data_IF_176951522749
#
_entry.id   IF_176951522749
#
_cell.length_a   1.000
_cell.length_b   1.000
_cell.length_c   1.000
_cell.angle_alpha   90.00
_cell.angle_beta   90.00
_cell.angle_gamma   90.00
#
_symmetry.space_group_name_H-M   'P 1'
#
loop_
_entity.id
_entity.type
_entity.pdbx_description
1 polymer ?
#
# COMPACT_ATOMS: atom_id res chain seq x y z
N UNK A 1 22.80 0.86 3.48
CA UNK A 1 21.38 1.08 3.41
C UNK A 1 21.23 2.28 2.71
N UNK A 2 20.34 2.34 1.50
CA UNK A 2 19.58 3.55 0.91
C UNK A 2 18.75 4.45 2.12
N UNK A 3 19.30 5.22 2.23
CA UNK A 3 18.27 6.09 3.00
C UNK A 3 16.34 5.67 2.85
N UNK A 4 16.61 5.33 1.49
CA UNK A 4 15.07 5.25 1.24
C UNK A 4 14.42 4.31 2.41
N UNK A 5 15.35 3.33 2.16
CA UNK A 5 14.88 1.93 2.68
C UNK A 5 15.11 2.39 4.07
N UNK A 6 15.53 3.00 4.92
CA UNK A 6 15.82 3.68 6.00
C UNK A 6 14.10 4.20 6.36
N UNK A 7 13.63 5.04 5.68
CA UNK A 7 12.18 5.25 5.46
C UNK A 7 11.32 4.13 4.96
N UNK A 8 11.43 3.22 4.67
CA UNK A 8 10.56 1.93 4.30
C UNK A 8 10.58 1.67 6.10
N UNK A 9 11.84 0.80 6.97
CA UNK A 9 11.27 0.07 7.90
C UNK A 9 11.14 1.41 8.92
N UNK A 10 11.36 2.53 8.95
CA UNK A 10 11.27 3.04 10.09
C UNK A 10 9.02 3.61 9.85
N UNK A 11 8.56 3.21 8.70
CA UNK A 11 7.33 3.40 8.55
C UNK A 11 6.53 2.04 8.91
N UNK A 12 7.43 0.88 9.50
CA UNK A 12 6.78 -0.12 9.78
C UNK A 12 6.26 0.40 11.42
N UNK A 13 6.92 0.37 12.07
CA UNK A 13 7.03 1.21 13.43
C UNK A 13 5.24 1.17 13.32
N UNK A 14 4.19 2.14 12.80
CA UNK A 14 3.02 2.46 12.42
C UNK A 14 2.47 1.47 11.77
N UNK A 15 2.64 1.22 10.63
CA UNK A 15 2.14 0.28 9.73
C UNK A 15 2.61 -1.10 9.90
N UNK A 16 2.42 -2.18 10.84
CA UNK A 16 3.16 -3.40 11.22
C UNK A 16 3.87 -3.67 12.17
N UNK A 17 3.72 -2.87 13.16
CA UNK A 17 4.55 -3.04 14.66
C UNK A 17 2.78 -2.28 15.22
N UNK A 18 2.61 -1.32 15.16
CA UNK A 18 1.67 -0.02 15.32
C UNK A 18 0.02 -1.12 15.49
N UNK A 19 0.21 -1.03 13.39
CA UNK A 19 -1.12 -1.56 13.33
C UNK A 19 -1.41 -3.03 12.74
N UNK A 20 -1.26 -4.28 13.28
CA UNK A 20 -0.83 -5.51 12.75
C UNK A 20 -1.36 -5.80 11.59
N UNK A 21 -1.23 -6.84 10.61
CA UNK A 21 -2.08 -7.16 9.86
C UNK A 21 -2.98 -8.82 10.37
N UNK A 22 -4.09 -9.10 10.45
CA UNK A 22 -5.15 -9.97 11.17
C UNK A 22 -4.47 -11.56 10.07
N UNK A 23 -4.50 -11.51 9.01
CA UNK A 23 -3.55 -12.54 8.50
C UNK A 23 -2.66 -12.29 7.88
N UNK A 24 -1.75 -13.21 6.87
CA UNK A 24 -0.76 -13.20 6.10
C UNK A 24 -1.28 -12.45 4.59
N UNK A 25 -2.57 -12.76 4.49
CA UNK A 25 -3.41 -12.25 3.24
C UNK A 25 -3.44 -10.35 3.38
N UNK A 26 -2.93 -10.09 4.37
CA UNK A 26 -3.60 -8.42 5.17
C UNK A 26 -2.07 -8.14 5.06
N UNK A 27 -1.19 -9.09 4.72
CA UNK A 27 0.49 -8.30 4.72
C UNK A 27 0.62 -6.88 3.71
N UNK A 28 -0.23 -6.80 2.97
CA UNK A 28 -0.15 -5.99 1.81
C UNK A 28 -0.37 -4.41 3.03
N UNK A 29 -0.99 -4.52 3.98
CA UNK A 29 -1.53 -3.62 5.18
C UNK A 29 -0.01 -2.52 5.32
N UNK A 30 1.04 -3.66 5.51
CA UNK A 30 2.12 -3.16 5.69
C UNK A 30 3.52 -2.69 5.10
N UNK A 31 3.50 -3.65 4.28
CA UNK A 31 4.76 -3.60 3.22
C UNK A 31 4.34 -2.59 2.10
N UNK A 32 2.67 -2.41 1.68
CA UNK A 32 2.55 -1.56 0.85
C UNK A 32 2.54 0.12 1.22
N UNK A 33 1.93 0.01 2.83
CA UNK A 33 2.50 1.23 3.54
C UNK A 33 3.79 1.82 3.81
N UNK A 34 4.41 0.85 4.29
CA UNK A 34 5.85 1.39 4.16
C UNK A 34 6.52 1.69 2.34
N UNK A 35 6.49 0.70 1.32
CA UNK A 35 7.03 0.49 0.25
C UNK A 35 6.53 2.46 -0.10
N UNK A 36 5.21 2.89 0.59
CA UNK A 36 4.91 3.92 -0.27
C UNK A 36 5.32 5.36 0.68
N UNK A 37 5.57 4.76 1.93
CA UNK A 37 6.30 6.55 2.19
C UNK A 37 8.11 5.24 1.89
N UNK A 38 8.19 5.01 1.44
CA UNK A 38 10.11 4.76 0.74
C UNK A 38 9.66 5.48 -0.43
N UNK A 39 8.67 5.51 -1.08
CA UNK A 39 8.79 6.19 -2.68
C UNK A 39 8.38 8.00 -2.56
N UNK A 40 7.88 7.77 -1.36
CA UNK A 40 7.08 9.29 -0.74
C UNK A 40 8.72 10.45 -0.55
N UNK A 41 9.75 9.33 0.40
CA UNK A 41 10.84 9.81 1.25
C UNK A 41 11.19 9.93 -0.29
N UNK A 42 11.91 9.52 -1.38
CA UNK A 42 12.42 9.59 -2.76
C UNK A 42 12.05 10.43 -2.97
N UNK A 43 11.05 10.81 -3.64
CA UNK A 43 10.43 11.95 -4.46
C UNK A 43 10.45 13.03 -3.71
N UNK A 44 11.03 13.30 -2.44
CA UNK A 44 11.30 14.80 -1.55
C UNK A 44 12.15 14.79 -1.53
N UNK A 45 13.01 13.94 -1.68
CA UNK A 45 14.48 13.94 -1.40
C UNK A 45 15.42 14.19 -2.14
N UNK A 46 15.21 13.42 -3.83
CA UNK A 46 16.33 12.82 -4.63
C UNK A 46 15.65 13.29 -6.01
N UNK A 47 16.47 13.54 -6.53
CA UNK A 47 16.12 13.38 -8.30
C UNK A 47 14.78 12.95 -9.16
N UNK A 48 13.45 12.74 -8.23
CA UNK A 48 12.32 11.73 -8.97
C UNK A 48 11.28 12.24 -8.88
N UNK A 49 10.17 11.38 -9.28
CA UNK A 49 8.92 11.53 -8.71
C UNK A 49 8.34 10.40 -8.56
N UNK A 50 7.21 10.27 -7.47
CA UNK A 50 6.47 8.84 -7.24
C UNK A 50 6.22 8.38 -8.75
N UNK A 51 5.60 9.44 -10.03
CA UNK A 51 5.22 9.03 -11.50
C UNK A 51 6.28 7.74 -11.80
N UNK A 52 7.59 8.33 -11.59
CA UNK A 52 8.33 7.38 -11.86
C UNK A 52 8.59 6.02 -11.57
N UNK A 53 8.46 6.00 -10.13
CA UNK A 53 8.64 4.62 -9.70
C UNK A 53 7.48 4.16 -10.26
N UNK A 54 6.25 4.66 -9.82
CA UNK A 54 4.88 3.96 -10.64
C UNK A 54 5.08 3.40 -11.68
N UNK A 55 5.86 4.08 -12.91
CA UNK A 55 6.45 4.02 -14.25
C UNK A 55 7.14 2.62 -14.74
N UNK A 56 8.04 2.62 -13.01
CA UNK A 56 9.03 1.02 -12.90
C UNK A 56 8.37 0.09 -12.88
N UNK A 57 7.37 -0.06 -11.72
CA UNK A 57 6.85 -0.75 -10.93
C UNK A 57 5.63 -1.35 -12.24
N UNK A 58 5.07 -0.91 -12.43
CA UNK A 58 4.58 -1.11 -13.73
C UNK A 58 5.04 -1.84 -14.98
N UNK A 59 5.90 -1.86 -15.15
CA UNK A 59 6.93 -2.69 -15.68
C UNK A 59 7.04 -4.41 -15.73
N UNK A 60 6.83 -4.77 -14.26
CA UNK A 60 7.00 -6.01 -13.61
C UNK A 60 6.09 -6.31 -13.21
N UNK A 61 5.19 -5.25 -12.29
CA UNK A 61 4.11 -5.94 -11.51
C UNK A 61 2.89 -7.22 -12.25
N UNK A 62 2.86 -6.95 -13.28
CA UNK A 62 1.90 -8.11 -14.43
C UNK A 62 2.43 -9.37 -14.05
N UNK A 63 4.23 -9.54 -14.21
CA UNK A 63 5.12 -10.68 -14.11
C UNK A 63 5.21 -10.85 -12.86
N UNK A 64 5.20 -10.44 -11.21
CA UNK A 64 5.22 -10.75 -10.32
C UNK A 64 3.58 -11.04 -9.86
N UNK A 65 2.40 -10.74 -10.34
CA UNK A 65 1.19 -11.29 -10.31
C UNK A 65 0.94 -12.63 -10.51
N UNK A 66 1.76 -12.87 -11.71
CA UNK A 66 1.87 -14.14 -12.62
C UNK A 66 2.52 -14.83 -11.80
N UNK A 67 3.57 -14.97 -11.10
CA UNK A 67 4.07 -15.62 -10.67
C UNK A 67 4.04 -15.73 -8.73
N UNK A 68 3.67 -14.87 -8.60
CA UNK A 68 3.36 -14.72 -6.61
C UNK A 68 1.43 -14.57 -6.99
N UNK A 69 0.75 -14.53 -7.40
CA UNK A 69 -0.61 -13.99 -7.54
C UNK A 69 -0.64 -12.71 -7.10
N UNK A 70 -1.65 -12.03 -6.91
CA UNK A 70 -2.62 -10.40 -6.23
C UNK A 70 -2.23 -10.23 -5.11
N UNK A 71 -1.24 -9.28 -4.81
CA UNK A 71 -1.21 -9.08 -3.57
C UNK A 71 -2.06 -9.46 -2.27
N UNK A 72 -3.18 -9.46 -2.28
CA UNK A 72 -4.68 -9.79 -1.50
C UNK A 72 -5.11 -11.50 -1.63
N UNK A 73 -4.51 -12.12 -2.69
CA UNK A 73 -5.01 -13.83 -2.68
C UNK A 73 -3.33 -14.41 -3.47
N UNK A 74 -2.42 -13.70 -2.44
CA UNK A 74 -1.13 -14.23 -3.17
C UNK A 74 -0.86 -15.69 -2.63
N UNK A 75 -0.21 -16.29 -3.46
CA UNK A 75 -0.18 -17.88 -3.57
C UNK A 75 0.59 -18.25 -2.82
N UNK A 76 0.16 -19.48 -1.79
CA UNK A 76 0.69 -19.50 -0.32
C UNK A 76 2.41 -20.24 -0.57
N UNK A 77 3.05 -20.11 -2.10
CA UNK A 77 4.25 -20.89 -2.21
C UNK A 77 5.00 -20.17 -2.43
N UNK A 78 4.35 -18.78 -2.55
CA UNK A 78 5.53 -17.09 -3.20
C UNK A 78 5.38 -16.91 -2.38
N UNK A 79 4.94 -17.04 -0.82
CA UNK A 79 5.44 -16.15 0.10
C UNK A 79 6.46 -14.94 0.15
N UNK A 80 6.32 -13.67 0.32
CA UNK A 80 7.50 -12.60 0.57
C UNK A 80 7.74 -12.23 -0.70
N UNK A 81 6.92 -12.51 -1.65
CA UNK A 81 7.32 -11.43 -2.85
C UNK A 81 7.28 -10.13 -3.37
N UNK A 82 7.44 -9.70 -4.01
CA UNK A 82 7.62 -7.85 -4.24
C UNK A 82 6.20 -7.43 -4.42
N UNK A 83 5.32 -8.75 -4.87
CA UNK A 83 4.05 -7.99 -5.20
C UNK A 83 2.93 -7.39 -3.64
N UNK A 84 3.30 -7.95 -3.09
CA UNK A 84 2.78 -7.24 -1.68
C UNK A 84 3.41 -5.52 -1.52
N UNK A 85 3.80 -5.46 -1.87
CA UNK A 85 4.85 -3.55 -1.50
C UNK A 85 4.08 -3.26 -2.78
N UNK A 86 4.40 -3.57 -4.12
CA UNK A 86 4.18 -2.28 -5.14
C UNK A 86 2.83 -2.23 -5.76
N UNK A 87 2.09 -3.03 -6.14
CA UNK A 87 0.76 -2.61 -6.39
C UNK A 87 0.20 -1.91 -5.26
N UNK A 88 -0.31 -2.23 -3.72
CA UNK A 88 -0.59 -1.79 -2.44
C UNK A 88 0.03 -0.36 -2.52
N UNK A 89 1.00 -0.24 -2.94
CA UNK A 89 1.78 1.78 -3.01
C UNK A 89 1.42 2.11 -4.07
N UNK A 90 1.12 1.54 -4.97
CA UNK A 90 -0.09 2.66 -6.55
C UNK A 90 -1.28 2.97 -5.93
N UNK A 91 -1.66 1.91 -5.30
CA UNK A 91 -3.08 1.57 -4.88
C UNK A 91 -3.31 2.92 -3.63
N UNK A 92 -2.53 3.11 -2.89
CA UNK A 92 -2.41 4.47 -1.85
C UNK A 92 -2.20 5.82 -2.43
N UNK A 93 -1.25 5.78 -3.64
CA UNK A 93 -1.02 6.44 -4.43
C UNK A 93 -2.33 7.23 -4.82
N UNK A 94 -3.11 6.07 -5.71
CA UNK A 94 -4.46 6.20 -6.39
C UNK A 94 -5.66 7.26 -5.37
N UNK A 95 -5.44 6.53 -3.94
CA UNK A 95 -5.91 7.20 -2.82
C UNK A 95 -5.87 8.80 -2.60
N UNK A 96 -4.67 8.79 -2.55
CA UNK A 96 -4.10 10.43 -2.39
C UNK A 96 -4.65 11.39 -3.51
N UNK A 97 -4.05 10.85 -5.06
CA UNK A 97 -4.88 11.58 -6.05
C UNK A 97 -6.45 11.86 -5.77
N UNK A 98 -7.30 11.22 -5.40
CA UNK A 98 -8.50 10.95 -4.98
C UNK A 98 -8.32 12.63 -3.84
N UNK A 99 -7.65 12.17 -3.13
CA UNK A 99 -8.25 12.77 -1.51
C UNK A 99 -7.39 14.27 -1.56
N UNK A 100 -6.54 14.30 -2.23
CA UNK A 100 -5.35 15.45 -1.71
C UNK A 100 -4.67 14.97 -0.72
N UNK A 101 -2.98 15.70 -0.79
CA UNK A 101 -2.48 15.42 -0.07
C UNK A 101 -2.62 15.83 1.56
N UNK A 102 -3.04 16.75 1.40
CA UNK A 102 -3.68 17.12 3.05
C UNK A 102 -4.55 15.89 4.11
N UNK A 103 -5.44 15.55 3.24
CA UNK A 103 -6.94 14.66 3.46
C UNK A 103 -5.90 13.03 3.70
N UNK A 104 -5.36 12.96 2.88
CA UNK A 104 -4.64 11.54 2.90
C UNK A 104 -3.63 11.69 3.86
N UNK A 105 -2.82 12.27 4.10
CA UNK A 105 -1.80 12.02 5.22
C UNK A 105 -2.51 12.50 6.42
N UNK A 106 -3.51 13.29 6.73
CA UNK A 106 -4.37 13.24 8.25
C UNK A 106 -4.75 11.66 8.07
N UNK A 107 -5.75 11.30 7.16
CA UNK A 107 -5.96 9.79 6.81
C UNK A 107 -5.26 8.67 7.48
N UNK A 108 -4.07 8.94 6.68
CA UNK A 108 -2.76 7.66 7.34
C UNK A 108 -2.70 8.20 8.98
N UNK A 109 -2.51 9.38 9.33
CA UNK A 109 -1.95 9.50 10.68
C UNK A 109 -3.43 9.07 12.03
N UNK A 110 -4.71 9.57 11.50
CA UNK A 110 -6.10 8.89 12.06
C UNK A 110 -5.73 7.37 11.79
N UNK A 111 -5.56 6.75 11.24
CA UNK A 111 -5.65 4.94 11.00
C UNK A 111 -5.00 4.08 11.89
N UNK A 112 -3.60 5.23 12.15
CA UNK A 112 -2.89 4.66 13.52
C UNK A 112 -3.42 4.97 14.51
N UNK A 113 -3.67 6.27 15.09
CA UNK A 113 -4.08 6.57 16.15
C UNK A 113 -5.30 5.96 16.40
N UNK A 114 -6.18 5.36 15.61
CA UNK A 114 -7.57 5.10 15.90
C UNK A 114 -7.46 3.45 16.35
N UNK A 115 -6.47 2.56 15.51
CA UNK A 115 -6.33 1.22 15.43
C UNK A 115 -5.19 0.70 16.36
N UNK A 116 -3.92 2.30 17.31
CA UNK A 116 -3.33 1.63 17.91
C UNK A 116 -3.08 -0.02 18.94
N UNK A 117 -2.39 -0.49 18.65
CA UNK A 117 -2.09 -1.86 18.95
C UNK A 117 -3.34 -2.56 18.95
N UNK A 118 -3.77 -2.77 17.67
CA UNK A 118 -4.97 -3.66 17.20
C UNK A 118 -4.49 -4.81 15.78
N UNK A 119 -4.98 -5.17 15.52
CA UNK A 119 -5.00 -6.12 14.19
C UNK A 119 -5.77 -5.96 13.31
N UNK A 120 -6.19 -5.52 12.18
CA UNK A 120 -6.55 -5.21 11.39
C UNK A 120 -6.74 -6.03 9.79
N UNK A 121 -7.79 -6.20 9.15
CA UNK A 121 -7.83 -6.72 8.01
C UNK A 121 -8.26 -5.96 6.61
N UNK A 122 -8.34 -6.42 5.50
CA UNK A 122 -9.43 -5.52 4.33
C UNK A 122 -9.94 -5.41 4.54
N UNK A 123 -11.10 -5.82 5.38
CA UNK A 123 -12.41 -5.26 5.58
C UNK A 123 -12.90 -4.64 6.60
N UNK A 124 -12.05 -4.19 7.45
CA UNK A 124 -11.93 -3.31 8.33
C UNK A 124 -11.28 -2.16 7.92
N UNK A 125 -10.42 -2.25 7.18
CA UNK A 125 -9.46 -0.60 6.45
C UNK A 125 -10.37 -0.26 5.30
N UNK A 126 -11.14 -0.69 4.44
CA UNK A 126 -12.08 -0.25 3.54
C UNK A 126 -12.92 0.27 3.93
N UNK A 127 -13.64 -0.49 5.23
CA UNK A 127 -14.54 0.40 5.61
C UNK A 127 -14.41 1.59 6.40
N UNK A 128 -13.40 1.58 7.22
CA UNK A 128 -12.58 2.85 8.08
C UNK A 128 -12.63 3.64 7.04
N UNK A 129 -11.97 3.26 5.70
CA UNK A 129 -11.25 4.56 5.14
C UNK A 129 -12.52 4.82 4.19
N UNK A 130 -13.46 4.10 3.52
CA UNK A 130 -15.14 4.49 3.29
C UNK A 130 -15.84 5.49 4.25
N UNK A 131 -16.27 5.64 5.58
CA UNK A 131 -16.65 5.99 6.78
C UNK A 131 -15.62 7.60 6.56
N UNK A 132 -14.44 7.26 7.20
CA UNK A 132 -13.51 8.47 7.76
C UNK A 132 -13.44 9.97 6.42
N UNK A 133 -13.63 9.69 5.55
CA UNK A 133 -13.70 10.36 3.82
C UNK A 133 -14.83 10.47 3.15
N UNK A 134 -15.82 9.71 3.52
CA UNK A 134 -16.68 9.83 2.80
C UNK A 134 -17.36 9.60 1.47
N UNK A 135 -16.21 8.78 0.80
CA UNK A 135 -15.83 8.39 -0.34
C UNK A 135 -15.41 6.80 -0.54
N UNK A 136 -16.43 5.87 -1.27
CA UNK A 136 -16.21 4.76 -1.60
C UNK A 136 -14.95 4.53 -2.60
N UNK A 137 -14.10 3.33 -1.61
CA UNK A 137 -12.69 2.98 -2.13
C UNK A 137 -12.70 1.59 -2.33
N UNK A 138 -13.67 0.85 -2.39
CA UNK A 138 -13.80 -0.36 -2.22
C UNK A 138 -13.23 -1.17 -3.18
N UNK A 139 -14.29 -0.47 -4.59
CA UNK A 139 -13.95 -1.09 -6.01
C UNK A 139 -12.23 -0.77 -6.41
N UNK A 140 -11.34 0.49 -6.05
CA UNK A 140 -10.26 0.59 -5.77
C UNK A 140 -9.40 -0.34 -5.45
N UNK A 141 -9.70 -0.79 -4.13
CA UNK A 141 -9.06 -1.63 -3.05
C UNK A 141 -9.34 -2.60 -3.81
N UNK A 142 -9.96 -3.45 -3.70
CA UNK A 142 -10.60 -4.82 -4.67
C UNK A 142 -9.95 -5.04 -6.15
N UNK A 143 -9.55 -3.89 -7.00
CA UNK A 143 -8.92 -3.71 -8.12
C UNK A 143 -7.45 -4.37 -7.71
N UNK A 144 -6.77 -3.51 -7.10
CA UNK A 144 -5.73 -3.75 -6.89
C UNK A 144 -5.12 -4.62 -5.94
N UNK A 145 -5.73 -5.62 -5.18
CA UNK A 145 -5.07 -6.20 -4.34
C UNK A 145 -5.98 -8.02 -5.27
N UNK A 146 -6.18 -7.51 -6.18
CA UNK A 146 -7.22 -9.18 -6.51
C UNK A 146 -7.01 -9.17 -8.55
N UNK A 147 -7.12 -7.96 -8.86
CA UNK A 147 -6.71 -8.34 -10.15
C UNK A 147 -5.58 -9.11 -10.69
N UNK A 148 -5.70 -10.43 -11.15
CA UNK A 148 -4.33 -11.32 -11.37
C UNK A 148 -3.50 -10.58 -12.75
N UNK A 149 -3.79 -9.23 -13.15
CA UNK A 149 -3.37 -8.48 -14.14
C UNK A 149 -2.45 -6.64 -13.62
N UNK A 150 -1.98 -6.48 -13.61
CA UNK A 150 -1.73 -4.96 -12.96
C UNK A 150 -3.04 -3.85 -14.01
N UNK A 151 -3.51 -3.28 -12.45
CA UNK A 151 -4.57 -2.71 -12.48
C UNK A 151 -4.29 -1.26 -13.43
N UNK A 152 -5.36 -1.15 -14.26
CA UNK A 152 -5.44 0.78 -15.34
C UNK A 152 -4.86 1.73 -14.26
N UNK A 153 -3.83 2.60 -14.88
CA UNK A 153 -4.57 4.03 -14.03
C UNK A 153 -5.79 4.37 -14.54
N UNK A 154 -6.72 4.92 -12.86
CA UNK A 154 -7.98 5.10 -13.60
C UNK A 154 -7.99 6.85 -12.66
#
# INVERSE_FOLDING_TARGET
MRPSVVAHELAHHWFGDTVTPRTWRDLWLNEGFAMYMEMQWYADHEDGTIDDFIADIRRVDGQLREEAGPPGRYRRDSFGISNVYYGPAIMLHEIRKRLGDRRFFAMLRAWVQEHRNTTQDRASFTKWINEHTGRDFTRLIDTWLDSPTTPGGG
#
